data_IF_382808109959
#
_entry.id   IF_382808109959
#
_cell.length_a   1.000
_cell.length_b   1.000
_cell.length_c   1.000
_cell.angle_alpha   90.00
_cell.angle_beta   90.00
_cell.angle_gamma   90.00
#
_symmetry.space_group_name_H-M   'P 1'
#
loop_
_entity.id
_entity.type
_entity.pdbx_description
1 polymer ?
#
# COMPACT_ATOMS: atom_id res chain seq x y z
N UNK A 1 73.40 63.02 -6.87
CA UNK A 1 72.69 62.21 -6.38
C UNK A 1 73.31 61.00 -6.38
N UNK A 2 73.56 59.97 -5.04
CA UNK A 2 75.01 59.19 -5.24
C UNK A 2 73.59 57.80 -5.57
N UNK A 3 74.42 56.81 -5.95
CA UNK A 3 73.70 55.57 -6.76
C UNK A 3 73.33 54.71 -6.19
N UNK A 4 73.46 54.69 -4.94
CA UNK A 4 72.49 54.07 -3.45
C UNK A 4 71.28 54.64 -4.26
N UNK A 5 71.31 56.01 -3.96
CA UNK A 5 69.64 56.59 -3.59
C UNK A 5 68.99 56.46 -4.92
N UNK A 6 69.72 56.59 -6.22
CA UNK A 6 68.88 55.75 -7.33
C UNK A 6 68.61 54.92 -7.34
N UNK A 7 69.21 53.99 -6.76
CA UNK A 7 69.05 52.39 -6.96
C UNK A 7 67.75 52.48 -5.81
N UNK A 8 67.70 53.18 -5.05
CA UNK A 8 66.54 52.99 -4.38
C UNK A 8 65.29 53.31 -4.27
N UNK A 9 65.05 54.44 -5.22
CA UNK A 9 63.90 55.27 -5.82
C UNK A 9 63.33 54.25 -6.71
N UNK A 10 64.35 53.69 -7.80
CA UNK A 10 63.70 53.00 -8.66
C UNK A 10 63.03 51.71 -8.30
N UNK A 11 64.16 50.94 -7.21
CA UNK A 11 63.16 49.75 -6.13
C UNK A 11 61.91 49.99 -5.74
N UNK A 12 61.68 51.34 -5.36
CA UNK A 12 60.83 51.75 -4.72
C UNK A 12 59.50 52.05 -5.52
N UNK A 13 59.59 52.44 -6.58
CA UNK A 13 58.76 52.74 -7.90
C UNK A 13 58.59 51.27 -8.25
N UNK A 14 59.11 50.54 -8.62
CA UNK A 14 59.09 49.23 -9.04
C UNK A 14 58.50 48.58 -8.28
N UNK A 15 58.58 48.32 -7.02
CA UNK A 15 57.88 47.67 -5.79
C UNK A 15 56.29 48.35 -6.02
N UNK A 16 55.92 49.42 -6.17
CA UNK A 16 54.77 50.29 -6.26
C UNK A 16 54.02 50.18 -7.06
N UNK A 17 54.56 49.97 -8.56
CA UNK A 17 54.27 49.17 -9.42
C UNK A 17 53.25 47.95 -9.52
N UNK A 18 54.57 46.96 -8.98
CA UNK A 18 54.02 45.94 -8.68
C UNK A 18 52.76 45.62 -7.68
N UNK A 19 52.92 46.63 -6.61
CA UNK A 19 51.52 46.44 -5.92
C UNK A 19 50.30 46.83 -6.66
N UNK A 20 50.38 47.65 -7.23
CA UNK A 20 49.36 48.42 -7.58
C UNK A 20 48.79 47.63 -8.98
N UNK A 21 49.88 47.02 -9.82
CA UNK A 21 49.31 45.84 -10.41
C UNK A 21 48.77 44.65 -10.05
N UNK A 22 49.36 44.00 -9.04
CA UNK A 22 48.59 42.87 -8.10
C UNK A 22 47.40 43.08 -7.55
N UNK A 23 47.06 44.77 -6.98
CA UNK A 23 45.46 44.89 -6.76
C UNK A 23 45.01 45.46 -7.95
N UNK A 24 44.84 45.40 -9.10
CA UNK A 24 44.32 45.73 -9.93
C UNK A 24 44.17 44.17 -10.47
N UNK A 25 44.92 43.22 -10.63
CA UNK A 25 45.07 41.37 -10.83
C UNK A 25 44.03 41.07 -9.83
N UNK A 26 43.67 41.71 -8.30
CA UNK A 26 43.31 41.38 -7.64
C UNK A 26 41.76 41.80 -7.76
N UNK A 27 41.70 42.71 -8.29
CA UNK A 27 40.08 43.44 -8.93
C UNK A 27 39.46 42.55 -9.69
N UNK A 28 40.09 42.47 -10.74
CA UNK A 28 40.12 42.10 -12.14
C UNK A 28 39.74 40.62 -12.15
N UNK A 29 39.60 40.16 -10.98
CA UNK A 29 39.14 38.55 -10.83
C UNK A 29 38.39 38.37 -9.97
N UNK A 30 37.03 38.49 -10.43
CA UNK A 30 35.09 37.62 -9.66
C UNK A 30 35.75 36.84 -8.94
N UNK A 31 35.77 36.37 -8.24
CA UNK A 31 35.42 34.71 -7.48
C UNK A 31 33.86 34.79 -7.74
N UNK A 32 33.37 33.96 -8.38
CA UNK A 32 31.75 33.16 -8.87
C UNK A 32 31.60 32.10 -7.75
N UNK A 33 30.84 32.19 -6.67
CA UNK A 33 30.30 30.91 -5.94
C UNK A 33 28.84 30.72 -6.56
N UNK A 34 29.15 29.43 -7.32
CA UNK A 34 27.91 28.82 -8.34
C UNK A 34 27.07 28.04 -6.81
N UNK A 35 25.86 28.33 -7.28
CA UNK A 35 25.17 27.35 -7.36
C UNK A 35 24.54 26.00 -8.72
N UNK A 36 24.36 25.12 -8.51
CA UNK A 36 24.67 23.56 -9.25
C UNK A 36 22.92 23.82 -9.67
N UNK A 37 23.21 23.44 -11.33
CA UNK A 37 22.03 23.59 -12.24
C UNK A 37 21.13 22.36 -11.68
N UNK A 38 19.76 22.82 -12.09
CA UNK A 38 18.54 22.43 -11.35
C UNK A 38 17.72 21.38 -12.75
N UNK A 39 17.04 20.98 -12.48
CA UNK A 39 15.58 20.20 -13.79
C UNK A 39 15.23 22.15 -14.03
N UNK A 40 14.92 22.71 -13.85
CA UNK A 40 13.99 24.18 -14.02
C UNK A 40 15.20 25.10 -14.32
N UNK A 41 16.49 25.62 -13.84
CA UNK A 41 16.91 26.28 -14.01
C UNK A 41 18.31 26.21 -14.21
N UNK A 42 19.19 26.82 -15.02
CA UNK A 42 20.54 26.83 -14.64
C UNK A 42 21.20 26.99 -13.46
N UNK A 43 22.91 27.23 -13.87
CA UNK A 43 23.82 27.14 -12.66
C UNK A 43 23.99 28.87 -12.64
N UNK A 44 23.70 29.33 -11.50
CA UNK A 44 23.32 30.89 -10.96
C UNK A 44 24.42 31.22 -10.48
N UNK A 45 25.36 32.38 -9.93
CA UNK A 45 26.26 33.19 -9.15
C UNK A 45 25.67 33.65 -7.99
N UNK A 46 25.10 32.94 -6.88
CA UNK A 46 24.55 33.40 -5.45
C UNK A 46 24.90 34.87 -4.88
N UNK A 47 26.14 35.69 -5.66
CA UNK A 47 26.46 36.52 -5.68
C UNK A 47 25.96 37.65 -6.51
N UNK A 48 25.92 37.90 -7.77
CA UNK A 48 25.83 38.79 -9.10
C UNK A 48 24.85 38.13 -9.78
N UNK A 49 24.08 36.89 -9.46
CA UNK A 49 23.16 36.63 -10.85
C UNK A 49 23.54 35.94 -11.85
N UNK A 50 24.91 36.14 -11.95
CA UNK A 50 25.27 35.82 -13.74
C UNK A 50 24.76 34.46 -13.96
N UNK A 51 24.24 33.86 -14.75
CA UNK A 51 23.68 32.45 -15.14
C UNK A 51 24.56 31.88 -16.20
N UNK A 52 24.90 30.64 -15.96
CA UNK A 52 25.60 29.60 -16.64
C UNK A 52 25.16 28.65 -17.39
N UNK A 53 25.38 28.48 -19.13
CA UNK A 53 24.37 27.12 -19.17
C UNK A 53 23.09 26.87 -19.09
N UNK A 54 22.52 25.88 -19.29
CA UNK A 54 21.31 25.56 -18.90
C UNK A 54 20.51 24.99 -18.09
N UNK A 55 18.88 24.74 -18.02
CA UNK A 55 18.65 23.36 -16.80
C UNK A 55 18.97 22.18 -17.47
N UNK A 56 19.38 21.61 -16.54
CA UNK A 56 19.27 19.80 -16.59
C UNK A 56 18.12 19.37 -17.65
N UNK A 57 17.01 19.89 -17.82
CA UNK A 57 16.06 19.58 -18.43
C UNK A 57 14.96 18.60 -17.58
N UNK A 58 14.31 17.98 -17.99
CA UNK A 58 13.71 16.82 -17.16
C UNK A 58 13.17 15.30 -17.83
N UNK A 59 14.21 14.65 -17.54
CA UNK A 59 14.17 12.99 -17.68
C UNK A 59 12.96 12.07 -17.44
N UNK A 60 11.68 11.75 -18.12
CA UNK A 60 10.69 11.33 -17.68
C UNK A 60 10.76 9.93 -17.67
N UNK A 61 10.15 9.19 -16.19
CA UNK A 61 9.59 8.29 -16.58
C UNK A 61 7.90 7.86 -16.66
N UNK A 62 7.99 7.06 -17.57
CA UNK A 62 6.31 7.24 -18.12
C UNK A 62 5.12 6.73 -16.77
N UNK A 63 3.91 7.34 -17.33
CA UNK A 63 3.22 7.26 -16.22
C UNK A 63 2.49 5.72 -15.88
N UNK A 64 2.16 5.22 -14.66
CA UNK A 64 1.31 3.63 -14.87
C UNK A 64 -0.44 4.55 -14.31
N UNK A 65 -1.16 3.26 -14.84
CA UNK A 65 -2.80 3.62 -14.02
C UNK A 65 -3.04 3.71 -13.00
N UNK A 66 -1.87 3.68 -11.83
CA UNK A 66 -1.61 4.06 -10.67
C UNK A 66 -0.94 5.45 -10.00
N UNK A 67 -0.43 6.21 -11.25
CA UNK A 67 0.68 7.43 -10.72
C UNK A 67 0.80 8.10 -12.17
N UNK A 68 1.07 9.47 -12.28
CA UNK A 68 1.31 10.43 -13.52
C UNK A 68 2.89 9.77 -13.95
N UNK A 69 3.52 10.50 -14.85
CA UNK A 69 4.68 10.56 -15.09
C UNK A 69 5.57 11.15 -14.32
N UNK A 70 6.84 11.23 -13.89
CA UNK A 70 7.85 11.65 -13.11
C UNK A 70 8.99 11.75 -13.58
N UNK A 71 9.79 12.93 -13.09
CA UNK A 71 11.21 13.04 -13.03
C UNK A 71 11.94 12.19 -12.60
N UNK A 72 13.05 11.40 -13.23
CA UNK A 72 13.74 10.34 -12.26
C UNK A 72 14.75 11.49 -11.04
N UNK A 73 15.05 12.92 -11.55
CA UNK A 73 15.95 13.51 -11.13
C UNK A 73 15.58 14.74 -10.08
N UNK A 74 14.19 14.95 -9.68
CA UNK A 74 13.66 16.14 -9.24
C UNK A 74 12.29 15.59 -8.87
N UNK A 75 12.15 14.57 -8.96
CA UNK A 75 10.52 13.83 -8.74
C UNK A 75 9.49 15.05 -8.82
N UNK A 76 9.59 15.59 -9.55
CA UNK A 76 8.06 16.50 -10.22
C UNK A 76 7.51 15.34 -11.35
N UNK A 77 6.12 15.56 -10.74
CA UNK A 77 5.08 15.05 -11.58
C UNK A 77 4.09 15.89 -12.85
N UNK A 78 4.14 15.28 -13.73
CA UNK A 78 3.46 15.77 -14.68
C UNK A 78 2.32 14.83 -15.38
N UNK A 79 1.03 15.48 -15.40
CA UNK A 79 -0.14 15.12 -16.36
C UNK A 79 -0.93 13.85 -14.98
N UNK A 80 -1.69 12.75 -15.72
CA UNK A 80 -2.56 12.27 -15.00
C UNK A 80 -2.16 11.22 -14.98
N UNK A 81 -1.99 9.99 -13.81
CA UNK A 81 -2.23 8.58 -13.92
C UNK A 81 -2.78 8.06 -15.56
N UNK A 82 -2.84 7.12 -15.72
CA UNK A 82 -3.37 6.20 -17.37
C UNK A 82 -4.48 5.72 -16.87
N UNK A 83 -5.49 5.67 -17.63
CA UNK A 83 -7.13 4.77 -17.46
C UNK A 83 -6.45 3.23 -17.01
N UNK A 84 -7.00 2.74 -15.74
CA UNK A 84 -7.11 1.12 -15.68
C UNK A 84 -7.41 0.47 -16.76
N UNK A 85 -6.48 -0.43 -17.25
CA UNK A 85 -7.19 -1.62 -18.06
C UNK A 85 -7.99 -2.71 -17.38
N UNK A 86 -9.24 -3.43 -17.52
CA UNK A 86 -10.00 -4.34 -16.73
C UNK A 86 -9.70 -5.19 -17.49
N UNK A 87 -9.44 -6.07 -16.84
CA UNK A 87 -10.49 -7.72 -17.19
C UNK A 87 -11.95 -7.51 -15.97
N UNK A 88 -12.71 -8.46 -17.09
CA UNK A 88 -13.65 -8.20 -16.72
C UNK A 88 -14.06 -9.85 -15.45
N UNK A 89 -15.13 -9.26 -14.27
CA UNK A 89 -15.12 -9.65 -13.31
C UNK A 89 -15.68 -11.19 -13.10
N UNK A 90 -15.79 -12.27 -12.71
CA UNK A 90 -15.95 -13.72 -13.12
C UNK A 90 -17.45 -13.36 -11.30
N UNK A 91 -17.43 -15.07 -11.37
CA UNK A 91 -18.62 -15.72 -10.29
C UNK A 91 -17.37 -15.50 -8.86
N UNK A 92 -16.55 -15.51 -8.88
CA UNK A 92 -15.40 -15.30 -7.81
C UNK A 92 -14.46 -14.31 -7.75
N UNK A 93 -14.27 -13.68 -8.45
CA UNK A 93 -13.67 -12.59 -8.54
C UNK A 93 -14.24 -11.12 -8.98
N UNK A 94 -13.94 -9.88 -8.49
CA UNK A 94 -14.03 -8.75 -9.08
C UNK A 94 -13.45 -8.48 -10.63
N UNK A 95 -13.61 -6.95 -11.09
CA UNK A 95 -13.41 -6.34 -11.79
C UNK A 95 -11.52 -6.75 -11.45
N UNK A 96 -10.44 -6.90 -12.26
CA UNK A 96 -9.31 -6.35 -12.05
C UNK A 96 -8.28 -5.44 -12.86
N UNK A 97 -7.49 -4.97 -12.37
CA UNK A 97 -6.72 -4.24 -13.49
C UNK A 97 -5.67 -5.27 -14.06
N UNK A 98 -5.39 -5.47 -14.83
CA UNK A 98 -4.21 -6.03 -15.38
C UNK A 98 -2.97 -5.91 -15.28
N UNK A 99 -2.49 -4.67 -15.22
CA UNK A 99 -1.32 -3.77 -15.22
C UNK A 99 -1.23 -3.77 -13.52
N UNK A 100 -1.97 -3.49 -12.80
CA UNK A 100 -1.56 -3.60 -11.06
C UNK A 100 -2.70 -4.17 -9.86
N UNK A 101 -3.49 -5.02 -11.03
CA UNK A 101 -4.33 -5.84 -10.00
C UNK A 101 -5.12 -5.36 -9.25
N UNK A 102 -5.30 -4.09 -9.27
CA UNK A 102 -6.64 -2.41 -8.72
C UNK A 102 -7.56 -4.13 -8.49
N UNK A 103 -8.52 -4.11 -7.14
CA UNK A 103 -9.96 -4.68 -8.10
C UNK A 103 -10.95 -3.66 -7.46
N UNK A 104 -11.78 -3.51 -8.79
CA UNK A 104 -13.02 -2.69 -8.88
C UNK A 104 -14.53 -3.80 -8.71
N UNK A 105 -15.06 -3.11 -7.64
CA UNK A 105 -16.70 -4.03 -7.67
C UNK A 105 -16.45 -5.08 -6.87
N UNK A 106 -17.75 -5.92 -6.75
CA UNK A 106 -17.27 -7.56 -6.32
C UNK A 106 -17.54 -8.43 -7.36
N UNK A 107 -17.13 -9.64 -6.89
CA UNK A 107 -17.59 -10.92 -8.13
C UNK A 107 -19.14 -10.96 -8.18
N UNK A 108 -19.36 -11.27 -9.43
CA UNK A 108 -20.63 -11.37 -9.76
C UNK A 108 -21.67 -12.85 -8.99
N UNK A 109 -20.53 -13.03 -8.28
CA UNK A 109 -21.31 -14.22 -7.93
C UNK A 109 -21.56 -15.73 -8.53
N UNK A 110 -22.52 -16.88 -8.13
CA UNK A 110 -22.74 -17.35 -8.76
C UNK A 110 -24.30 -17.91 -9.25
N UNK A 111 -24.37 -17.91 -10.05
CA UNK A 111 -25.94 -18.03 -11.03
C UNK A 111 -26.56 -19.29 -10.94
N UNK A 112 -27.16 -19.75 -9.96
CA UNK A 112 -27.64 -21.26 -9.63
C UNK A 112 -28.89 -21.71 -10.18
N UNK A 113 -29.71 -21.68 -11.16
CA UNK A 113 -31.18 -22.19 -11.44
C UNK A 113 -31.78 -22.60 -10.53
N UNK A 114 -31.37 -24.19 -10.16
CA UNK A 114 -31.95 -24.94 -9.11
C UNK A 114 -30.68 -25.49 -8.06
N UNK A 115 -31.14 -25.78 -6.71
CA UNK A 115 -30.05 -26.00 -5.93
C UNK A 115 -30.74 -27.28 -5.06
N UNK A 116 -30.12 -28.68 -5.33
CA UNK A 116 -30.30 -30.21 -4.63
C UNK A 116 -29.48 -30.51 -3.77
N UNK A 117 -30.10 -30.83 -2.24
CA UNK A 117 -29.81 -30.96 -1.56
C UNK A 117 -28.87 -32.15 -1.44
N UNK A 118 -27.98 -32.55 -1.30
CA UNK A 118 -27.23 -33.60 -1.46
C UNK A 118 -27.16 -34.26 0.00
N UNK A 119 -26.66 -33.62 1.43
CA UNK A 119 -26.47 -34.13 2.62
C UNK A 119 -27.72 -33.23 3.30
N UNK A 120 -28.80 -33.91 3.96
CA UNK A 120 -29.73 -33.01 4.84
C UNK A 120 -28.49 -32.91 5.99
N UNK A 121 -28.95 -31.84 7.07
CA UNK A 121 -28.46 -30.87 7.87
C UNK A 121 -29.36 -31.43 8.86
N UNK A 122 -28.32 -31.44 10.02
CA UNK A 122 -28.97 -32.29 10.99
C UNK A 122 -28.86 -31.50 12.09
N UNK A 123 -28.81 -31.29 13.84
CA UNK A 123 -28.09 -30.38 14.93
C UNK A 123 -26.57 -31.45 15.25
N UNK A 124 -26.53 -31.87 14.78
CA UNK A 124 -25.33 -32.58 14.73
C UNK A 124 -24.11 -31.97 13.18
N UNK A 125 -24.70 -32.60 12.55
CA UNK A 125 -23.88 -32.72 11.30
C UNK A 125 -24.31 -31.49 10.18
N UNK A 126 -23.59 -30.98 9.43
CA UNK A 126 -23.62 -30.02 8.30
C UNK A 126 -24.35 -30.16 7.14
N UNK A 127 -25.02 -30.16 6.56
CA UNK A 127 -25.69 -30.51 5.41
C UNK A 127 -25.07 -29.99 4.20
N UNK A 128 -25.89 -30.03 2.86
CA UNK A 128 -25.02 -29.89 2.08
C UNK A 128 -25.49 -29.88 0.73
N UNK A 129 -25.62 -28.54 -0.26
CA UNK A 129 -26.57 -28.54 -1.65
C UNK A 129 -25.75 -28.74 -2.38
N UNK A 130 -25.89 -29.54 -3.67
CA UNK A 130 -25.23 -28.94 -4.97
C UNK A 130 -26.09 -28.21 -6.37
N UNK A 131 -25.65 -27.53 -7.21
CA UNK A 131 -26.52 -26.84 -8.26
C UNK A 131 -25.53 -26.46 -9.02
N UNK A 132 -26.42 -26.39 -10.78
CA UNK A 132 -25.29 -26.07 -11.68
C UNK A 132 -25.20 -24.61 -11.66
N UNK A 133 -24.20 -24.17 -12.09
CA UNK A 133 -24.06 -22.42 -12.14
C UNK A 133 -23.90 -22.20 -13.91
N UNK A 134 -24.66 -21.27 -13.97
CA UNK A 134 -24.33 -20.78 -15.65
C UNK A 134 -23.46 -19.63 -15.50
N UNK A 135 -22.74 -19.61 -14.88
CA UNK A 135 -21.74 -18.18 -14.88
C UNK A 135 -20.32 -19.01 -14.93
N UNK A 136 -20.13 -20.01 -14.56
CA UNK A 136 -18.99 -21.08 -14.43
C UNK A 136 -19.02 -22.57 -15.08
N UNK A 137 -19.77 -22.55 -15.45
CA UNK A 137 -20.64 -24.03 -15.93
C UNK A 137 -20.23 -25.03 -15.58
N UNK A 138 -20.04 -25.40 -13.82
CA UNK A 138 -20.25 -26.26 -13.22
C UNK A 138 -20.72 -26.22 -11.94
N UNK A 139 -20.76 -27.62 -11.45
CA UNK A 139 -21.35 -27.89 -10.00
C UNK A 139 -20.95 -26.76 -9.18
N UNK A 140 -21.84 -26.46 -8.12
CA UNK A 140 -21.57 -25.14 -7.04
C UNK A 140 -21.49 -26.20 -5.77
N UNK A 141 -20.65 -26.08 -5.32
CA UNK A 141 -21.75 -27.31 -3.63
C UNK A 141 -21.64 -26.21 -2.94
N UNK A 142 -22.41 -25.59 -1.86
CA UNK A 142 -22.74 -24.99 -0.95
C UNK A 142 -23.33 -25.72 0.49
N UNK A 143 -22.53 -25.54 1.37
CA UNK A 143 -22.61 -25.91 3.30
C UNK A 143 -23.73 -25.44 3.81
N UNK A 144 -24.68 -26.16 4.09
CA UNK A 144 -25.46 -25.82 4.73
C UNK A 144 -25.11 -26.06 6.31
N UNK A 145 -25.70 -24.71 7.34
CA UNK A 145 -25.92 -24.62 8.64
C UNK A 145 -26.70 -25.44 9.23
N UNK A 146 -25.97 -26.53 10.46
CA UNK A 146 -26.87 -27.40 11.43
C UNK A 146 -27.86 -26.92 11.90
N UNK A 147 -28.87 -27.81 11.95
CA UNK A 147 -29.96 -27.31 12.21
C UNK A 147 -30.05 -27.19 14.09
N UNK A 148 -30.93 -25.85 14.79
CA UNK A 148 -30.80 -25.81 15.74
C UNK A 148 -31.22 -27.44 16.75
N UNK A 149 -31.06 -27.40 18.00
CA UNK A 149 -31.23 -28.45 18.89
C UNK A 149 -32.76 -28.54 19.12
N UNK A 150 -33.04 -29.54 19.00
CA UNK A 150 -34.84 -29.64 19.60
C UNK A 150 -35.40 -29.93 20.76
N UNK A 151 -35.50 -28.96 21.50
CA UNK A 151 -35.66 -29.22 23.31
C UNK A 151 -36.77 -30.29 23.50
N UNK A 152 -36.55 -31.59 24.38
CA UNK A 152 -36.81 -32.24 24.87
C UNK A 152 -38.23 -32.03 26.17
N UNK A 153 -39.17 -32.30 26.72
CA UNK A 153 -39.82 -31.93 28.16
C UNK A 153 -38.20 -32.04 28.74
N UNK A 154 -38.64 -32.00 30.32
CA UNK A 154 -37.76 -31.91 31.21
C UNK A 154 -37.63 -33.52 31.92
N UNK A 155 -36.12 -34.25 31.87
CA UNK A 155 -36.07 -35.55 32.12
C UNK A 155 -35.36 -35.71 33.40
N UNK A 156 -35.51 -36.57 33.90
CA UNK A 156 -34.61 -36.86 35.43
C UNK A 156 -33.16 -37.66 35.09
N UNK A 157 -32.08 -37.02 35.18
CA UNK A 157 -30.95 -37.46 34.69
C UNK A 157 -30.30 -37.52 35.96
N UNK A 158 -30.28 -37.70 37.18
CA UNK A 158 -30.09 -38.65 38.57
C UNK A 158 -31.23 -38.62 39.38
N UNK A 159 -31.19 -39.56 39.31
CA UNK A 159 -32.61 -40.13 40.67
C UNK A 159 -31.78 -39.64 42.18
N UNK A 160 -32.85 -39.26 42.84
CA UNK A 160 -32.18 -38.76 44.17
C UNK A 160 -31.53 -39.87 45.48
N UNK A 161 -31.05 -40.23 45.74
CA UNK A 161 -30.19 -40.67 46.65
C UNK A 161 -30.67 -40.51 48.47
N UNK A 162 -31.21 -41.58 49.32
CA UNK A 162 -31.43 -41.86 50.38
C UNK A 162 -30.21 -42.79 50.84
N UNK A 163 -29.40 -42.14 52.07
CA UNK A 163 -28.79 -43.00 52.62
C UNK A 163 -29.37 -43.70 54.35
N UNK A 164 -28.85 -44.85 54.69
CA UNK A 164 -29.51 -45.42 55.91
C UNK A 164 -28.88 -44.49 57.06
N UNK A 165 -29.02 -43.75 56.87
CA UNK A 165 -28.44 -42.36 58.43
C UNK A 165 -29.33 -41.26 57.84
N UNK A 166 -30.45 -41.02 56.84
CA UNK A 166 -31.67 -40.04 56.63
C UNK A 166 -31.03 -39.04 55.56
N UNK A 167 -29.83 -39.56 55.09
CA UNK A 167 -29.36 -37.99 54.47
C UNK A 167 -29.57 -38.39 52.89
N UNK A 168 -30.53 -37.27 52.37
CA UNK A 168 -31.20 -37.04 51.29
C UNK A 168 -30.17 -36.54 50.06
N UNK A 169 -29.61 -37.05 49.13
CA UNK A 169 -29.15 -36.33 48.11
C UNK A 169 -29.78 -35.97 46.55
N UNK A 170 -29.97 -34.73 46.43
CA UNK A 170 -31.08 -34.27 45.53
C UNK A 170 -30.63 -34.97 44.24
N UNK A 171 -31.16 -35.19 43.15
CA UNK A 171 -31.45 -35.72 41.72
C UNK A 171 -31.32 -34.31 41.35
N UNK A 172 -31.45 -34.39 40.07
CA UNK A 172 -31.12 -33.42 39.03
C UNK A 172 -31.64 -33.54 37.50
N UNK A 173 -32.27 -32.79 37.13
CA UNK A 173 -33.26 -32.63 35.71
C UNK A 173 -31.99 -32.46 34.38
N UNK A 174 -32.79 -32.76 33.17
CA UNK A 174 -31.53 -32.89 32.29
C UNK A 174 -33.00 -32.13 31.11
N UNK A 175 -33.00 -31.41 30.28
CA UNK A 175 -33.43 -31.23 28.72
C UNK A 175 -32.96 -31.86 27.78
N UNK A 176 -32.92 -32.70 27.32
CA UNK A 176 -32.03 -33.38 25.69
C UNK A 176 -32.38 -33.13 25.04
N UNK A 177 -31.99 -32.73 23.86
CA UNK A 177 -31.89 -32.59 22.12
C UNK A 177 -33.02 -34.72 21.50
N UNK A 178 -34.02 -33.87 21.60
CA UNK A 178 -35.05 -35.08 21.08
C UNK A 178 -34.79 -35.53 19.70
N UNK A 179 -33.53 -34.81 18.69
CA UNK A 179 -33.02 -35.69 17.77
C UNK A 179 -31.66 -36.27 17.45
N UNK A 180 -31.36 -35.83 18.63
CA UNK A 180 -29.61 -36.40 19.00
C UNK A 180 -29.09 -36.79 20.27
N UNK A 181 -30.03 -36.50 20.97
CA UNK A 181 -29.94 -37.24 22.46
C UNK A 181 -29.09 -36.46 23.48
N UNK A 182 -28.28 -35.35 23.00
CA UNK A 182 -27.13 -34.48 23.81
C UNK A 182 -28.08 -33.71 24.71
N UNK A 183 -27.68 -33.89 25.89
CA UNK A 183 -27.94 -32.86 27.02
C UNK A 183 -27.46 -31.04 26.75
N UNK A 184 -28.63 -30.21 26.97
CA UNK A 184 -28.50 -29.03 26.12
C UNK A 184 -28.86 -27.75 27.38
#
# INVERSE_FOLDING_TARGET
MDAKRKKMIIIGAVLAAIVIALGIVLNTVCFHSWQDASCEAPMTCTKCGEIRGQALGHEWIAATCSKPKYCLNCGKTEGAALAHSWQEATCESPKLCTECGKADGEALGHKVKQWNVTKKASCSEEGERTGYCERCEKDCIEKLEKLPHTKSGWTVAKDYVITSEGTVTPGTEAIVCTVCGKQL
#
